data_IF_340711018828
#
_entry.id   IF_340711018828
#
_cell.length_a   1.000
_cell.length_b   1.000
_cell.length_c   1.000
_cell.angle_alpha   90.00
_cell.angle_beta   90.00
_cell.angle_gamma   90.00
#
_symmetry.space_group_name_H-M   'P 1'
#
loop_
_entity.id
_entity.type
_entity.pdbx_description
1 polymer ?
#
# COMPACT_ATOMS: atom_id res chain seq x y z
N UNK A 1 -53.57 48.69 8.16
CA UNK A 1 -53.78 47.64 8.54
C UNK A 1 -52.47 46.50 8.28
N UNK A 2 -51.93 46.40 9.05
CA UNK A 2 -50.71 45.60 8.44
C UNK A 2 -50.04 44.48 8.96
N UNK A 3 -49.72 43.35 8.26
CA UNK A 3 -49.05 42.24 9.21
C UNK A 3 -50.07 40.06 8.94
N UNK A 4 -49.46 39.52 8.56
CA UNK A 4 -48.42 39.34 7.94
C UNK A 4 -48.53 37.94 7.63
N UNK A 5 -48.10 37.33 6.10
CA UNK A 5 -47.87 36.18 5.41
C UNK A 5 -46.98 35.13 5.97
N UNK A 6 -47.31 34.05 6.67
CA UNK A 6 -47.13 33.33 7.18
C UNK A 6 -46.10 32.46 6.32
N UNK A 7 -44.60 32.63 6.17
CA UNK A 7 -43.69 31.74 5.60
C UNK A 7 -43.40 30.34 6.07
N UNK A 8 -44.22 29.33 6.21
CA UNK A 8 -43.17 27.88 6.51
C UNK A 8 -42.25 27.47 5.94
N UNK A 9 -40.80 27.51 6.83
CA UNK A 9 -39.60 27.31 6.45
C UNK A 9 -39.08 25.36 6.55
N UNK A 10 -39.62 25.08 5.85
CA UNK A 10 -39.37 23.77 6.19
C UNK A 10 -37.83 23.40 6.31
N UNK A 11 -37.57 23.20 7.49
CA UNK A 11 -35.75 22.27 7.26
C UNK A 11 -36.31 20.84 7.25
N UNK A 12 -35.28 20.50 6.48
CA UNK A 12 -34.95 19.28 5.91
C UNK A 12 -33.66 18.93 6.86
N UNK A 13 -33.90 18.13 8.03
CA UNK A 13 -32.92 17.45 8.57
C UNK A 13 -31.94 16.70 7.93
N UNK A 14 -30.71 17.20 7.42
CA UNK A 14 -29.53 16.09 6.66
C UNK A 14 -29.41 15.49 7.74
N UNK A 15 -29.83 14.06 7.65
CA UNK A 15 -29.35 12.79 8.37
C UNK A 15 -27.81 12.83 8.30
N UNK A 16 -27.20 12.40 9.46
CA UNK A 16 -25.69 12.71 10.38
C UNK A 16 -25.04 11.84 9.14
N UNK A 17 -24.15 12.14 8.49
CA UNK A 17 -23.26 11.50 7.68
C UNK A 17 -22.84 10.41 8.49
N UNK A 18 -22.69 9.60 8.21
CA UNK A 18 -21.88 8.17 9.08
C UNK A 18 -20.40 8.50 9.09
N UNK A 19 -19.99 9.02 9.81
CA UNK A 19 -18.67 8.99 10.31
C UNK A 19 -17.69 7.72 9.74
N UNK A 20 -16.60 7.12 8.87
CA UNK A 20 -15.54 6.74 9.16
C UNK A 20 -15.24 5.86 10.04
N UNK A 21 -15.19 4.47 10.14
CA UNK A 21 -14.76 4.08 11.73
C UNK A 21 -13.42 4.77 11.50
N UNK A 22 -13.12 4.97 12.93
CA UNK A 22 -12.05 5.67 13.10
C UNK A 22 -10.90 4.23 12.46
N UNK A 23 -9.30 4.67 11.86
CA UNK A 23 -8.74 3.41 11.24
C UNK A 23 -8.13 2.50 12.27
N UNK A 24 -7.96 1.26 12.27
CA UNK A 24 -7.52 0.61 13.19
C UNK A 24 -5.98 0.76 13.94
N UNK A 25 -5.76 0.63 14.81
CA UNK A 25 -4.48 1.31 15.40
C UNK A 25 -3.36 0.81 14.36
N UNK A 26 -2.59 1.08 13.69
CA UNK A 26 -1.57 1.03 13.08
C UNK A 26 -0.60 -0.16 12.70
N UNK A 27 -0.35 -0.09 13.94
CA UNK A 27 0.82 -1.39 14.87
C UNK A 27 0.10 -2.61 14.64
N UNK A 28 -1.02 -2.71 14.92
CA UNK A 28 -1.51 -4.10 15.10
C UNK A 28 -1.80 -4.94 13.84
N UNK A 29 -2.16 -3.98 12.46
CA UNK A 29 -2.75 -4.19 11.45
C UNK A 29 -1.37 -4.79 10.82
N UNK A 30 -0.24 -3.78 11.14
CA UNK A 30 1.33 -4.68 10.37
C UNK A 30 1.71 -5.45 10.96
N UNK A 31 1.38 -6.03 12.37
CA UNK A 31 1.77 -7.11 12.98
C UNK A 31 0.95 -8.52 12.26
N UNK A 32 -0.21 -8.30 12.15
CA UNK A 32 -1.18 -9.53 11.36
C UNK A 32 -0.93 -10.03 10.14
N UNK A 33 -0.21 -8.65 9.54
CA UNK A 33 0.10 -8.58 7.85
C UNK A 33 1.70 -8.67 7.93
N UNK A 34 1.77 -8.83 8.49
CA UNK A 34 3.79 -9.04 8.78
C UNK A 34 3.25 -10.63 8.73
N UNK A 35 2.89 -11.23 9.89
CA UNK A 35 3.13 -12.87 10.09
C UNK A 35 2.25 -13.48 8.88
N UNK A 36 1.30 -12.68 8.27
CA UNK A 36 0.65 -13.40 6.74
C UNK A 36 1.57 -13.84 6.13
N UNK A 37 2.16 -12.49 5.74
CA UNK A 37 3.46 -11.98 4.68
C UNK A 37 4.52 -13.30 5.01
N UNK A 38 5.00 -13.83 6.63
CA UNK A 38 5.97 -14.90 7.07
C UNK A 38 5.52 -15.80 6.24
N UNK A 39 4.45 -16.00 6.29
CA UNK A 39 3.52 -17.49 6.51
C UNK A 39 3.23 -17.76 4.67
N UNK A 40 3.61 -16.70 3.88
CA UNK A 40 3.40 -16.61 2.67
C UNK A 40 4.84 -17.13 2.14
N UNK A 41 5.67 -16.37 2.90
CA UNK A 41 6.93 -16.79 2.44
C UNK A 41 7.51 -18.22 2.41
N UNK A 42 6.94 -19.31 3.80
CA UNK A 42 7.26 -20.24 4.31
C UNK A 42 6.87 -21.71 3.09
N UNK A 43 5.14 -20.52 2.53
CA UNK A 43 5.12 -21.52 1.40
C UNK A 43 5.64 -21.76 0.66
N UNK A 44 6.41 -20.54 0.12
CA UNK A 44 7.21 -20.21 -0.99
C UNK A 44 8.69 -21.08 -0.57
N UNK A 45 9.02 -22.25 0.40
CA UNK A 45 10.30 -22.56 0.38
C UNK A 45 10.93 -22.06 0.99
N UNK A 46 11.13 -20.46 1.43
CA UNK A 46 11.56 -19.68 1.76
C UNK A 46 12.05 -20.35 3.42
N UNK A 47 13.46 -20.60 3.98
CA UNK A 47 13.62 -20.72 5.21
C UNK A 47 13.16 -19.69 6.59
N UNK A 48 13.11 -20.33 7.64
CA UNK A 48 12.40 -19.47 8.47
C UNK A 48 13.12 -18.26 9.25
N UNK A 49 14.48 -18.19 8.57
CA UNK A 49 15.44 -16.69 9.04
C UNK A 49 15.16 -16.06 8.12
N UNK A 50 15.36 -16.74 6.95
CA UNK A 50 14.75 -15.93 5.26
C UNK A 50 13.64 -14.83 5.43
N UNK A 51 12.53 -15.97 5.81
CA UNK A 51 11.22 -15.27 5.42
C UNK A 51 11.02 -14.29 6.98
N UNK A 52 11.66 -14.25 8.06
CA UNK A 52 11.69 -13.64 8.95
C UNK A 52 12.47 -12.36 8.63
N UNK A 53 13.28 -12.34 8.16
CA UNK A 53 14.49 -11.27 7.26
C UNK A 53 13.31 -10.40 6.45
N UNK A 54 12.95 -11.14 5.53
CA UNK A 54 12.19 -10.12 4.33
C UNK A 54 10.74 -10.31 4.89
N UNK A 55 9.84 -10.20 5.65
CA UNK A 55 9.12 -9.71 6.31
C UNK A 55 9.42 -8.49 7.12
N UNK A 56 10.38 -9.11 8.03
CA UNK A 56 10.74 -7.56 8.95
C UNK A 56 11.31 -6.23 7.63
N UNK A 57 11.68 -6.81 7.17
CA UNK A 57 12.43 -5.74 6.09
C UNK A 57 10.66 -5.33 4.86
N UNK A 58 10.15 -5.89 4.65
CA UNK A 58 8.64 -5.21 3.70
C UNK A 58 7.55 -4.34 5.18
N UNK A 59 7.63 -4.68 6.24
CA UNK A 59 6.97 -3.89 7.28
C UNK A 59 7.77 -2.44 7.59
N UNK A 60 9.26 -2.62 7.04
CA UNK A 60 10.43 -1.60 7.59
C UNK A 60 10.20 -0.59 6.31
N UNK A 61 9.55 -1.60 5.16
CA UNK A 61 9.87 -0.10 3.88
C UNK A 61 8.24 0.24 3.90
N UNK A 62 6.98 0.02 4.32
CA UNK A 62 6.20 0.15 4.54
C UNK A 62 6.28 1.47 5.77
N UNK A 63 6.46 1.43 6.86
CA UNK A 63 6.68 2.67 7.53
C UNK A 63 7.85 3.58 7.13
N UNK A 64 9.17 3.24 6.29
CA UNK A 64 9.90 4.14 5.72
C UNK A 64 8.94 5.03 4.48
N UNK A 65 8.30 4.48 4.16
CA UNK A 65 7.43 5.34 2.64
C UNK A 65 6.24 5.58 3.35
N UNK A 66 5.76 6.03 4.36
CA UNK A 66 4.71 6.72 4.94
C UNK A 66 4.63 8.37 4.89
N UNK A 67 6.04 8.66 4.98
CA UNK A 67 6.37 10.18 4.86
C UNK A 67 6.09 10.21 3.48
N UNK A 68 6.68 9.20 2.60
CA UNK A 68 6.81 8.90 0.79
C UNK A 68 5.28 9.58 0.99
N UNK A 69 4.22 8.57 1.02
CA UNK A 69 2.97 8.95 1.15
C UNK A 69 2.35 10.45 1.57
N UNK A 70 2.74 11.00 2.43
CA UNK A 70 2.25 12.19 2.32
C UNK A 70 2.98 13.15 1.74
N UNK A 71 3.87 13.22 0.98
CA UNK A 71 4.35 14.04 0.03
C UNK A 71 3.83 13.65 -1.14
N UNK A 72 3.49 12.47 -1.12
CA UNK A 72 3.03 12.28 -3.05
C UNK A 72 1.67 12.99 -2.79
N UNK A 73 0.79 12.68 -1.30
CA UNK A 73 -0.48 13.71 -1.61
C UNK A 73 -0.77 14.70 -1.40
N UNK A 74 0.60 15.36 -1.35
CA UNK A 74 0.76 16.90 -1.45
C UNK A 74 1.18 17.30 -2.87
N UNK A 75 2.05 16.50 -3.60
CA UNK A 75 2.21 16.55 -5.38
C UNK A 75 0.83 16.59 -5.65
N UNK A 76 0.04 15.55 -5.67
CA UNK A 76 -1.26 15.16 -6.65
C UNK A 76 -2.09 16.39 -6.28
N UNK A 77 -2.15 17.16 -5.24
CA UNK A 77 -3.27 18.26 -4.69
C UNK A 77 -2.22 19.24 -5.74
N UNK A 78 -1.65 19.60 -5.57
CA UNK A 78 -0.59 20.41 -6.45
C UNK A 78 -1.11 20.25 -8.13
N UNK A 79 -1.00 19.44 -8.25
CA UNK A 79 -1.29 18.68 -9.72
C UNK A 79 -2.78 19.37 -9.74
N UNK A 80 -3.87 18.58 -9.36
CA UNK A 80 -5.06 19.31 -9.09
C UNK A 80 -5.26 20.63 -9.07
N UNK A 81 -4.61 21.53 -7.98
CA UNK A 81 -4.97 22.54 -7.98
C UNK A 81 -4.56 23.60 -9.42
N UNK A 82 -3.53 22.77 -10.35
CA UNK A 82 -2.93 23.61 -10.99
C UNK A 82 -4.50 23.26 -12.32
N UNK A 83 -4.48 21.81 -12.48
CA UNK A 83 -5.74 21.56 -13.66
C UNK A 83 -6.66 22.38 -13.10
N UNK A 84 -7.28 22.92 -12.05
CA UNK A 84 -8.96 23.57 -11.61
C UNK A 84 -8.70 25.15 -11.77
N UNK A 85 -7.21 25.35 -11.58
CA UNK A 85 -7.60 26.93 -12.22
C UNK A 85 -8.05 27.34 -13.28
N UNK A 86 -8.67 28.03 -13.40
CA UNK A 86 -8.64 28.88 -14.66
C UNK A 86 -8.23 30.41 -14.99
N UNK A 87 -7.52 30.66 -15.74
CA UNK A 87 -7.11 30.08 -16.84
C UNK A 87 -5.91 28.92 -16.27
N UNK A 88 -6.31 27.46 -16.48
CA UNK A 88 -4.99 26.49 -16.69
C UNK A 88 -3.85 27.08 -16.28
N UNK A 89 -2.94 26.88 -15.07
CA UNK A 89 -1.71 27.33 -14.72
C UNK A 89 -0.73 25.90 -15.16
N UNK A 90 -0.45 26.64 -16.86
CA UNK A 90 0.63 25.22 -17.30
C UNK A 90 1.77 25.23 -16.28
N UNK A 91 2.34 26.44 -15.69
CA UNK A 91 3.33 26.66 -14.97
C UNK A 91 3.99 25.76 -14.00
N UNK A 92 2.76 25.84 -13.27
CA UNK A 92 2.20 25.04 -12.00
C UNK A 92 2.41 23.44 -12.20
N UNK A 93 1.06 23.07 -13.33
CA UNK A 93 1.42 21.72 -13.67
C UNK A 93 2.82 21.23 -13.93
N UNK A 94 3.52 21.78 -15.07
CA UNK A 94 4.74 21.66 -15.40
C UNK A 94 5.70 21.01 -14.15
N UNK A 95 6.01 21.82 -13.29
CA UNK A 95 6.40 21.92 -12.35
C UNK A 95 6.24 20.51 -11.26
N UNK A 96 5.24 20.77 -10.97
CA UNK A 96 4.34 19.05 -10.28
C UNK A 96 4.43 18.17 -10.96
N UNK A 97 4.56 17.85 -12.23
CA UNK A 97 5.02 16.89 -12.79
C UNK A 97 6.31 17.05 -13.00
N UNK A 98 7.26 17.73 -13.08
CA UNK A 98 8.77 17.21 -13.15
C UNK A 98 9.36 17.00 -11.75
N UNK A 99 8.53 17.47 -10.79
CA UNK A 99 8.77 17.14 -9.50
C UNK A 99 8.44 15.68 -9.04
N UNK A 100 7.49 15.29 -9.12
CA UNK A 100 6.91 13.58 -9.28
C UNK A 100 7.44 12.73 -10.04
N UNK A 101 7.95 12.89 -11.12
CA UNK A 101 8.94 12.27 -12.13
C UNK A 101 10.26 12.38 -11.30
N UNK A 102 11.02 13.54 -10.88
CA UNK A 102 12.12 13.36 -9.55
C UNK A 102 12.12 12.24 -8.70
N UNK A 103 10.89 12.54 -7.77
CA UNK A 103 10.63 11.25 -6.67
C UNK A 103 10.75 10.18 -7.07
N UNK A 104 9.82 9.94 -8.27
CA UNK A 104 9.61 8.26 -8.59
C UNK A 104 11.01 8.02 -9.27
N UNK A 105 11.79 8.85 -9.99
CA UNK A 105 13.24 8.01 -9.85
C UNK A 105 14.24 7.68 -9.00
N UNK A 106 13.97 9.04 -8.03
CA UNK A 106 14.71 8.57 -6.55
C UNK A 106 14.51 7.17 -5.88
N UNK A 107 12.54 7.03 -5.70
CA UNK A 107 12.28 5.97 -4.98
C UNK A 107 12.67 4.45 -5.80
N UNK A 108 12.62 4.75 -7.40
CA UNK A 108 13.01 3.67 -8.38
C UNK A 108 14.56 3.01 -7.38
N UNK A 109 15.44 3.92 -7.42
CA UNK A 109 16.85 3.83 -7.17
C UNK A 109 17.10 3.21 -5.11
N UNK A 110 16.42 4.21 -4.71
CA UNK A 110 16.39 3.94 -3.17
C UNK A 110 15.53 2.09 -2.83
N UNK A 111 14.47 1.81 -3.98
CA UNK A 111 14.08 0.51 -3.75
C UNK A 111 14.67 -0.30 -4.07
N UNK A 112 15.47 -0.42 -5.38
CA UNK A 112 16.67 -1.32 -5.98
C UNK A 112 17.72 -1.64 -5.16
N UNK A 113 18.35 -0.33 -4.47
CA UNK A 113 19.83 -0.73 -3.38
C UNK A 113 19.03 -1.16 -2.31
N UNK A 114 17.98 -1.21 -1.81
CA UNK A 114 16.98 -2.05 -0.64
C UNK A 114 16.99 -3.35 -1.38
N UNK A 115 16.44 -4.07 -2.29
CA UNK A 115 16.36 -5.15 -2.66
C UNK A 115 17.78 -5.87 -2.91
N UNK A 116 18.71 -4.91 -3.42
CA UNK A 116 20.03 -5.86 -3.42
C UNK A 116 20.49 -6.09 -2.12
N UNK A 117 20.02 -4.87 -0.93
CA UNK A 117 20.85 -5.56 0.21
C UNK A 117 19.85 -6.36 0.68
N UNK A 118 18.92 -7.13 1.09
CA UNK A 118 17.90 -7.45 1.30
C UNK A 118 18.56 -9.02 1.16
N UNK A 119 18.42 -9.26 -0.44
CA UNK A 119 18.99 -10.39 -1.39
C UNK A 119 20.67 -11.15 -0.26
N UNK A 120 21.25 -9.38 -0.20
CA UNK A 120 22.90 -10.21 0.12
C UNK A 120 22.86 -11.04 1.63
N UNK A 121 21.85 -10.16 2.33
CA UNK A 121 21.50 -10.83 3.90
C UNK A 121 20.87 -12.00 3.46
N UNK A 122 20.82 -13.15 2.62
CA UNK A 122 20.28 -13.92 2.32
C UNK A 122 20.89 -15.29 2.48
N UNK A 123 20.32 -16.45 2.44
CA UNK A 123 21.11 -17.54 2.09
C UNK A 123 21.31 -17.63 0.16
N UNK A 124 21.61 -18.52 -0.37
CA UNK A 124 21.52 -18.35 -1.63
C UNK A 124 20.47 -19.31 -2.26
N UNK A 125 20.07 -20.07 -1.45
CA UNK A 125 18.82 -20.92 -1.53
C UNK A 125 17.08 -19.56 -1.59
N UNK A 126 17.69 -18.55 -0.09
CA UNK A 126 16.39 -18.02 -0.22
C UNK A 126 16.27 -16.57 -0.89
N UNK A 127 17.74 -16.45 -1.84
CA UNK A 127 17.95 -15.30 -2.77
C UNK A 127 17.56 -15.26 -4.02
N UNK A 128 17.37 -17.55 -3.83
CA UNK A 128 16.51 -17.68 -5.09
C UNK A 128 15.07 -17.20 -5.37
N UNK A 129 14.95 -17.83 -4.38
CA UNK A 129 13.11 -17.76 -4.13
C UNK A 129 12.74 -16.32 -4.22
N UNK A 130 13.22 -15.51 -2.94
CA UNK A 130 13.23 -13.73 -3.32
C UNK A 130 13.39 -13.16 -4.75
N UNK A 131 14.41 -13.84 -5.39
CA UNK A 131 14.58 -12.95 -6.95
C UNK A 131 13.55 -13.72 -8.16
N UNK A 132 12.82 -14.75 -7.52
CA UNK A 132 11.70 -15.35 -8.31
C UNK A 132 10.51 -14.03 -7.98
N UNK A 133 10.20 -14.07 -6.68
CA UNK A 133 9.28 -13.06 -6.25
C UNK A 133 9.30 -12.14 -6.78
N UNK A 134 10.58 -11.07 -6.89
CA UNK A 134 11.07 -9.87 -7.99
C UNK A 134 10.63 -9.95 -8.95
N UNK A 135 10.54 -10.92 -9.55
CA UNK A 135 10.91 -11.34 -11.04
C UNK A 135 11.98 -11.07 -11.84
N UNK A 136 13.11 -11.31 -11.27
CA UNK A 136 14.25 -11.37 -11.96
C UNK A 136 15.00 -12.48 -12.55
N UNK A 137 13.66 -14.18 -12.11
CA UNK A 137 14.21 -15.01 -13.30
C UNK A 137 12.63 -15.48 -13.49
N UNK A 138 12.93 -15.90 -14.17
CA UNK A 138 11.35 -16.37 -14.55
C UNK A 138 10.69 -17.48 -13.60
N UNK A 139 9.27 -17.19 -13.71
CA UNK A 139 8.51 -18.31 -13.27
C UNK A 139 8.28 -19.49 -13.20
N UNK A 140 9.85 -20.43 -12.51
CA UNK A 140 9.69 -21.99 -12.59
C UNK A 140 8.61 -22.08 -11.45
N UNK A 141 7.85 -23.36 -11.69
CA UNK A 141 7.26 -24.03 -10.47
C UNK A 141 8.44 -24.28 -9.54
N UNK A 142 7.71 -23.58 -8.35
CA UNK A 142 9.00 -23.67 -7.30
C UNK A 142 8.63 -25.50 -6.80
N UNK A 143 10.04 -25.89 -5.79
CA UNK A 143 9.29 -27.14 -5.21
C UNK A 143 8.11 -26.50 -4.58
N UNK A 144 7.38 -27.96 -4.08
CA UNK A 144 6.44 -27.84 -2.75
C UNK A 144 7.03 -28.21 -1.83
N UNK A 145 7.56 -27.19 -0.70
CA UNK A 145 7.89 -27.71 0.96
C UNK A 145 6.72 -28.02 1.63
N UNK A 146 7.49 -29.54 2.24
CA UNK A 146 6.53 -29.48 3.58
C UNK A 146 6.11 -27.87 4.23
N UNK A 147 4.95 -27.98 4.71
CA UNK A 147 5.02 -26.80 5.63
C UNK A 147 5.29 -27.44 6.86
N UNK A 148 5.78 -26.73 7.76
CA UNK A 148 6.20 -27.11 9.22
C UNK A 148 4.68 -27.44 9.91
N UNK A 149 4.20 -28.68 10.72
CA UNK A 149 3.05 -29.25 10.60
C UNK A 149 2.38 -28.22 11.29
N UNK A 150 1.04 -26.99 11.08
CA UNK A 150 0.25 -26.25 12.25
C UNK A 150 -0.44 -25.28 11.20
N UNK A 151 0.15 -25.11 10.38
CA UNK A 151 -0.19 -23.82 9.28
C UNK A 151 -1.11 -23.59 8.22
N UNK A 152 -2.45 -25.39 8.24
CA UNK A 152 -3.43 -25.42 8.00
C UNK A 152 -4.55 -25.33 8.30
N UNK A 153 -5.07 -23.90 8.43
CA UNK A 153 -5.95 -23.53 8.51
C UNK A 153 -5.96 -21.93 8.26
N UNK A 154 -6.52 -21.50 7.50
CA UNK A 154 -7.27 -20.78 6.78
C UNK A 154 -7.52 -20.13 5.26
N UNK A 155 -8.80 -20.67 4.64
CA UNK A 155 -9.56 -20.11 3.56
C UNK A 155 -9.19 -19.60 2.48
N UNK A 156 -8.85 -20.41 1.73
CA UNK A 156 -8.53 -19.53 0.43
C UNK A 156 -9.95 -19.14 -0.16
N UNK A 157 -10.98 -18.03 0.26
CA UNK A 157 -11.71 -17.73 -0.86
C UNK A 157 -12.41 -16.30 -0.50
N UNK A 158 -11.64 -15.14 -1.32
CA UNK A 158 -12.52 -13.64 -0.31
C UNK A 158 -13.94 -13.97 -1.53
N UNK A 159 -15.07 -13.54 -0.93
CA UNK A 159 -16.12 -13.90 -1.49
C UNK A 159 -16.32 -12.95 -2.66
N UNK A 160 -16.88 -13.68 -3.54
CA UNK A 160 -17.24 -12.71 -4.78
C UNK A 160 -18.49 -12.06 -4.63
N UNK A 161 -18.66 -10.97 -4.38
CA UNK A 161 -19.52 -10.31 -4.35
C UNK A 161 -20.07 -9.81 -5.58
N UNK A 162 -20.79 -10.33 -6.11
CA UNK A 162 -21.66 -10.12 -7.39
C UNK A 162 -22.80 -9.72 -7.14
N UNK A 163 -22.82 -8.15 -7.61
CA UNK A 163 -23.66 -7.65 -7.06
C UNK A 163 -23.86 -6.46 -8.18
N UNK A 164 -25.17 -6.43 -9.38
CA UNK A 164 -25.76 -5.41 -10.22
C UNK A 164 -25.69 -4.24 -10.00
#
# INVERSE_FOLDING_TARGET
MFNALLVLITTAQAAPVPQPAPPAPEIYTNLVSRENYRRRLLHDCMSPSGATLVADDWVRDRWLNSPDAQRRRAMQRELADGAATEPLDLARLERAITEEAREDARRATARAERKIALLRSLSLADQAILARRFGYVPKKPGPSCELPTGADAVDRDPPKDTAH
#
